data_IF_655859229187
#
_entry.id   IF_655859229187
#
_cell.length_a   1.000
_cell.length_b   1.000
_cell.length_c   1.000
_cell.angle_alpha   90.00
_cell.angle_beta   90.00
_cell.angle_gamma   90.00
#
_symmetry.space_group_name_H-M   'P 1'
#
loop_
_entity.id
_entity.type
_entity.pdbx_description
1 polymer ?
#
# COMPACT_ATOMS: atom_id res chain seq x y z
N UNK A 1 -11.91 -15.53 -6.36
CA UNK A 1 -12.01 -13.97 -6.13
C UNK A 1 -12.40 -13.40 -4.67
N UNK A 2 -11.66 -13.45 -4.21
CA UNK A 2 -11.48 -12.65 -2.30
C UNK A 2 -11.82 -11.38 -2.76
N UNK A 3 -12.97 -11.06 -2.48
CA UNK A 3 -13.47 -9.19 -2.20
C UNK A 3 -12.20 -8.67 -1.23
N UNK A 4 -12.46 -7.30 -1.70
CA UNK A 4 -11.25 -6.08 -1.36
C UNK A 4 -11.77 -6.22 0.52
N UNK A 5 -11.40 -6.43 1.46
CA UNK A 5 -11.99 -6.91 2.41
C UNK A 5 -12.18 -5.37 2.95
N UNK A 6 -13.55 -5.58 3.47
CA UNK A 6 -13.57 -3.80 4.87
C UNK A 6 -12.39 -4.09 5.66
N UNK A 7 -12.35 -2.86 6.25
CA UNK A 7 -11.70 -2.76 7.54
C UNK A 7 -12.85 -2.02 8.48
N UNK A 8 -13.27 -2.79 9.07
CA UNK A 8 -14.56 -2.30 9.87
C UNK A 8 -13.84 -1.67 11.09
N UNK A 9 -12.67 -1.58 11.40
CA UNK A 9 -12.25 -1.06 13.12
C UNK A 9 -11.74 0.16 12.50
N UNK A 10 -11.62 0.91 11.01
CA UNK A 10 -11.48 2.20 11.00
C UNK A 10 -13.15 2.42 10.29
N UNK A 11 -14.06 1.78 10.74
CA UNK A 11 -15.72 2.45 10.17
C UNK A 11 -16.03 3.72 10.24
N UNK A 12 -16.67 4.30 9.54
CA UNK A 12 -17.56 5.71 10.36
C UNK A 12 -18.36 5.23 11.08
N UNK A 13 -18.70 5.00 12.13
CA UNK A 13 -20.06 4.34 13.08
C UNK A 13 -21.13 4.88 13.07
N UNK A 14 -21.09 6.21 13.04
CA UNK A 14 -22.11 7.01 13.29
C UNK A 14 -22.63 7.11 11.93
N UNK A 15 -22.15 7.39 11.13
CA UNK A 15 -22.84 6.98 9.52
C UNK A 15 -23.48 5.80 9.06
N UNK A 16 -22.42 4.69 10.12
CA UNK A 16 -23.04 3.27 9.26
C UNK A 16 -24.41 3.15 10.10
N UNK A 17 -24.23 3.34 11.71
CA UNK A 17 -25.66 3.49 12.25
C UNK A 17 -27.17 4.08 11.08
N UNK A 18 -26.65 5.42 10.94
CA UNK A 18 -27.62 6.37 10.11
C UNK A 18 -27.86 5.76 8.85
N UNK A 19 -27.02 4.98 8.29
CA UNK A 19 -27.93 4.51 7.26
C UNK A 19 -28.45 2.79 7.18
N UNK A 20 -27.79 2.83 8.00
CA UNK A 20 -28.43 1.03 8.58
C UNK A 20 -29.93 1.47 9.00
N UNK A 21 -30.19 2.62 10.03
CA UNK A 21 -31.47 3.11 10.50
C UNK A 21 -32.75 3.65 9.19
N UNK A 22 -31.94 4.06 8.54
CA UNK A 22 -32.34 4.76 6.77
C UNK A 22 -33.16 3.89 6.23
N UNK A 23 -31.93 3.01 5.92
CA UNK A 23 -32.38 2.26 4.86
C UNK A 23 -33.88 1.35 5.07
N UNK A 24 -34.79 1.42 3.68
CA UNK A 24 -36.41 0.26 4.25
C UNK A 24 -35.69 -0.67 3.50
N UNK A 25 -36.28 -1.80 4.58
CA UNK A 25 -35.99 -3.01 4.60
C UNK A 25 -36.86 -3.96 4.13
N UNK A 26 -38.07 -3.23 3.85
CA UNK A 26 -39.53 -3.84 3.39
C UNK A 26 -39.37 -4.49 2.06
N UNK A 27 -38.22 -4.42 1.34
CA UNK A 27 -38.21 -5.28 -0.24
C UNK A 27 -37.53 -6.50 0.15
N UNK A 28 -37.47 -6.99 1.55
CA UNK A 28 -37.29 -8.13 1.79
C UNK A 28 -38.86 -8.80 2.08
N UNK A 29 -39.90 -8.55 2.76
CA UNK A 29 -41.06 -9.21 2.75
C UNK A 29 -41.80 -9.78 1.65
N UNK A 30 -41.37 -9.24 0.47
CA UNK A 30 -41.75 -9.43 -1.06
C UNK A 30 -41.45 -10.50 -1.56
N UNK A 31 -39.74 -11.03 -0.84
CA UNK A 31 -39.08 -12.34 -1.33
C UNK A 31 -39.52 -13.85 -0.60
N UNK A 32 -40.12 -14.22 -1.64
CA UNK A 32 -40.57 -15.81 -1.26
C UNK A 32 -39.24 -17.03 -0.77
N UNK A 33 -38.38 -16.71 -1.76
CA UNK A 33 -37.34 -17.56 -1.83
C UNK A 33 -36.32 -16.69 -0.18
N UNK A 34 -35.76 -18.07 0.18
CA UNK A 34 -34.90 -17.31 1.37
C UNK A 34 -33.60 -17.32 0.81
N UNK A 35 -33.10 -18.07 -0.31
CA UNK A 35 -31.48 -17.89 -0.79
C UNK A 35 -31.97 -16.40 -1.31
N UNK A 36 -32.67 -16.21 -2.04
CA UNK A 36 -33.22 -14.78 -2.97
C UNK A 36 -32.95 -13.79 -1.32
N UNK A 37 -33.51 -14.20 -0.66
CA UNK A 37 -33.88 -13.07 0.62
C UNK A 37 -32.49 -12.75 1.10
N UNK A 38 -31.54 -13.74 1.25
CA UNK A 38 -30.44 -13.58 2.07
C UNK A 38 -29.00 -12.64 0.79
N UNK A 39 -29.34 -13.10 -0.80
CA UNK A 39 -28.67 -12.16 -1.42
C UNK A 39 -28.35 -10.55 -0.86
N UNK A 40 -30.21 -10.68 -1.51
CA UNK A 40 -30.45 -8.99 -1.55
C UNK A 40 -30.08 -8.50 -0.47
N UNK A 41 -30.39 -9.29 1.27
CA UNK A 41 -29.91 -8.67 1.98
C UNK A 41 -28.60 -8.38 2.37
N UNK A 42 -27.69 -8.96 1.82
CA UNK A 42 -26.30 -8.98 1.89
C UNK A 42 -25.84 -7.90 0.87
N UNK A 43 -26.31 -8.18 -0.47
CA UNK A 43 -25.59 -6.83 -1.41
C UNK A 43 -26.20 -5.57 -0.56
N UNK A 44 -27.30 -4.93 -0.23
CA UNK A 44 -28.04 -3.89 0.48
C UNK A 44 -26.95 -3.78 1.64
N UNK A 45 -26.50 -4.86 2.56
CA UNK A 45 -25.88 -4.60 3.48
C UNK A 45 -23.67 -3.87 2.81
N UNK A 46 -23.69 -4.88 1.97
CA UNK A 46 -21.97 -4.48 1.27
C UNK A 46 -22.12 -2.91 0.61
N UNK A 47 -23.40 -2.21 -0.31
CA UNK A 47 -23.56 -0.85 -0.94
C UNK A 47 -23.44 0.33 0.80
N UNK A 48 -24.13 0.11 1.73
CA UNK A 48 -23.47 0.45 2.75
C UNK A 48 -22.23 0.66 3.57
N UNK A 49 -21.97 -0.48 3.67
CA UNK A 49 -20.62 -0.74 4.07
C UNK A 49 -19.46 0.01 2.82
N UNK A 50 -19.43 0.06 1.86
CA UNK A 50 -18.76 0.64 0.81
C UNK A 50 -18.55 2.58 1.14
N UNK A 51 -20.04 2.52 1.77
CA UNK A 51 -19.53 4.29 2.03
C UNK A 51 -19.58 4.47 3.52
N UNK A 52 -19.14 3.38 4.45
CA UNK A 52 -18.98 3.48 5.47
C UNK A 52 -17.86 2.80 6.13
N UNK A 53 -17.21 2.19 5.79
CA UNK A 53 -16.26 1.39 5.50
C UNK A 53 -14.85 1.18 4.72
N UNK A 54 -13.65 1.89 5.08
CA UNK A 54 -12.86 1.92 4.11
C UNK A 54 -12.37 0.31 3.73
N UNK A 55 -12.07 0.60 2.52
CA UNK A 55 -11.27 -1.17 2.21
C UNK A 55 -9.73 -1.03 2.50
N UNK A 56 -9.06 -2.26 3.27
CA UNK A 56 -7.66 -2.81 3.14
C UNK A 56 -7.41 -1.81 2.14
N UNK A 57 -6.05 -1.31 2.04
CA UNK A 57 -5.41 -0.84 0.97
C UNK A 57 -4.90 -2.06 0.00
N UNK A 58 -5.88 -2.42 -1.03
CA UNK A 58 -4.92 -4.03 -1.70
C UNK A 58 -3.49 -3.08 -2.43
N UNK A 59 -3.52 -1.30 -3.00
CA UNK A 59 -2.55 -0.57 -3.10
C UNK A 59 -1.85 0.13 -2.07
N UNK A 60 -0.42 -0.47 -2.47
CA UNK A 60 0.67 -0.30 -1.91
C UNK A 60 0.84 -0.07 -0.22
N UNK A 61 1.89 -1.08 0.06
CA UNK A 61 2.81 -0.87 0.54
C UNK A 61 3.05 0.56 0.33
N UNK A 62 3.27 1.36 1.35
CA UNK A 62 3.25 2.76 1.29
C UNK A 62 4.70 2.79 0.74
N UNK A 63 5.13 2.79 -0.76
CA UNK A 63 6.75 2.96 -0.86
C UNK A 63 7.24 3.38 0.26
N UNK A 64 8.23 3.34 0.96
CA UNK A 64 9.01 3.59 1.65
C UNK A 64 9.99 4.73 1.12
N UNK A 65 10.10 4.23 -0.11
CA UNK A 65 11.48 4.80 -0.94
C UNK A 65 10.16 5.33 -2.04
N UNK A 66 10.50 6.72 -2.60
CA UNK A 66 10.36 7.63 -3.90
C UNK A 66 10.00 5.96 -5.45
N UNK A 67 8.98 6.49 -5.94
CA UNK A 67 8.86 5.86 -6.82
C UNK A 67 9.66 5.17 -8.03
N UNK A 68 10.68 6.63 -8.35
CA UNK A 68 11.69 6.48 -9.32
C UNK A 68 13.01 5.91 -8.71
N UNK A 69 13.04 4.93 -7.29
CA UNK A 69 13.79 4.21 -6.73
C UNK A 69 13.46 2.43 -6.95
N UNK A 70 14.66 1.63 -7.55
CA UNK A 70 14.11 0.70 -7.84
C UNK A 70 14.61 0.08 -6.58
N UNK A 71 14.47 -1.44 -6.67
CA UNK A 71 14.25 -2.42 -5.73
C UNK A 71 15.81 -2.74 -5.73
N UNK A 72 16.94 -2.52 -6.21
CA UNK A 72 18.51 -2.55 -6.70
C UNK A 72 19.26 -1.39 -5.89
N UNK A 73 18.96 -0.39 -6.21
CA UNK A 73 19.44 0.46 -5.42
C UNK A 73 18.99 0.55 -3.60
N UNK A 74 17.68 0.28 -3.62
CA UNK A 74 17.28 -0.22 -2.04
C UNK A 74 18.57 -0.93 -1.31
N UNK A 75 18.47 -2.01 -2.03
CA UNK A 75 19.95 -3.36 -1.66
C UNK A 75 20.55 -2.77 -1.65
N UNK A 76 21.59 -1.90 -2.08
CA UNK A 76 23.15 -0.99 -2.19
C UNK A 76 23.21 0.02 -1.02
N UNK A 77 21.76 0.59 -0.87
CA UNK A 77 21.29 1.60 -0.02
C UNK A 77 21.69 1.00 1.48
N UNK A 78 21.10 -0.63 1.62
CA UNK A 78 21.00 -1.08 2.91
C UNK A 78 22.62 -1.72 2.92
N UNK A 79 23.30 -2.11 1.99
CA UNK A 79 24.38 -2.91 2.23
C UNK A 79 25.54 -1.27 2.50
N UNK A 80 25.16 0.08 2.02
CA UNK A 80 26.20 0.80 2.55
C UNK A 80 26.02 0.63 4.26
N UNK A 81 24.91 1.39 4.51
CA UNK A 81 24.50 0.96 6.19
C UNK A 81 25.37 -0.04 6.56
N UNK A 82 25.01 -1.09 6.47
CA UNK A 82 25.90 -2.47 6.89
C UNK A 82 27.34 -2.02 7.15
N UNK A 83 27.98 -1.69 5.71
CA UNK A 83 29.59 -1.54 5.26
C UNK A 83 29.69 -0.23 6.64
N UNK A 84 29.23 0.70 6.53
CA UNK A 84 29.26 1.85 7.70
C UNK A 84 29.28 1.11 8.86
N UNK A 85 28.35 0.58 9.47
CA UNK A 85 28.46 -0.01 11.10
C UNK A 85 29.23 -0.71 11.24
N UNK A 86 30.24 -1.71 10.89
CA UNK A 86 30.99 -2.21 10.40
C UNK A 86 32.54 -1.62 10.32
N UNK A 87 32.33 -0.46 9.45
CA UNK A 87 33.61 0.77 9.74
C UNK A 87 33.85 1.28 11.05
N UNK A 88 32.48 1.90 11.97
CA UNK A 88 32.33 2.06 13.49
C UNK A 88 32.85 1.16 14.23
N UNK A 89 33.02 0.05 13.99
CA UNK A 89 33.19 -1.05 14.47
C UNK A 89 34.39 -1.65 15.08
N UNK A 90 35.18 -2.02 13.33
CA UNK A 90 36.25 -2.19 12.79
C UNK A 90 36.93 -0.95 11.51
N UNK A 91 37.94 -0.84 12.24
CA UNK A 91 38.20 0.06 10.56
C UNK A 91 39.16 -0.93 9.30
N UNK A 92 38.65 -1.63 8.77
CA UNK A 92 39.22 -2.26 7.50
C UNK A 92 39.56 -1.56 6.47
N UNK A 93 40.60 -1.50 5.82
CA UNK A 93 40.71 -0.61 4.84
C UNK A 93 39.62 -1.46 3.82
N UNK A 94 39.69 -2.59 3.49
CA UNK A 94 38.81 -3.90 2.44
C UNK A 94 36.89 -2.71 2.29
N UNK A 95 36.60 -2.96 3.73
CA UNK A 95 35.40 -2.12 4.03
C UNK A 95 35.47 -0.58 3.59
N UNK A 96 36.83 0.24 4.26
CA UNK A 96 36.43 1.26 4.11
C UNK A 96 36.40 1.65 2.19
N UNK A 97 37.21 0.59 1.43
CA UNK A 97 36.89 0.36 -0.18
C UNK A 97 35.75 0.46 -0.73
N UNK A 98 35.43 -0.40 -0.04
CA UNK A 98 33.94 -0.81 -0.64
C UNK A 98 32.75 0.07 -0.23
N UNK A 99 32.90 0.19 0.55
CA UNK A 99 31.96 1.87 0.99
C UNK A 99 31.97 2.72 0.44
N UNK A 100 33.27 3.20 -0.26
CA UNK A 100 33.15 4.16 -0.96
C UNK A 100 33.02 4.08 -2.48
N UNK A 101 33.30 3.30 -2.66
CA UNK A 101 32.47 2.39 -3.95
C UNK A 101 31.12 2.26 -4.26
N UNK A 102 31.08 1.62 -3.33
CA UNK A 102 29.43 1.73 -2.91
C UNK A 102 28.62 2.97 -2.76
N UNK A 103 28.81 3.82 -2.16
CA UNK A 103 28.60 5.42 -2.27
C UNK A 103 28.43 6.18 -3.52
N UNK A 104 29.35 6.06 -3.93
CA UNK A 104 29.54 6.74 -5.67
C UNK A 104 28.61 5.78 -6.53
N UNK A 105 28.32 4.46 -6.57
CA UNK A 105 27.56 3.86 -7.38
C UNK A 105 26.13 4.28 -7.44
N UNK A 106 25.41 4.20 -5.83
CA UNK A 106 24.34 4.54 -5.25
C UNK A 106 23.85 5.95 -5.75
N UNK A 107 25.05 7.20 -5.43
CA UNK A 107 24.77 8.98 -6.18
C UNK A 107 24.67 8.32 -7.61
N UNK A 108 25.28 7.68 -8.49
CA UNK A 108 25.20 7.38 -9.90
C UNK A 108 23.97 6.71 -10.06
N UNK A 109 23.33 5.92 -9.50
CA UNK A 109 22.41 5.26 -9.88
C UNK A 109 21.07 6.04 -9.82
N UNK A 110 20.94 6.82 -8.39
CA UNK A 110 19.96 7.61 -7.75
C UNK A 110 19.38 8.29 -9.35
N UNK A 111 20.91 9.82 -9.37
CA UNK A 111 20.55 10.27 -10.61
C UNK A 111 20.07 9.67 -11.94
N UNK A 112 20.34 8.73 -12.01
CA UNK A 112 20.16 8.06 -13.68
C UNK A 112 18.54 7.51 -13.34
N UNK A 113 18.25 6.91 -12.11
CA UNK A 113 16.91 6.45 -12.34
C UNK A 113 15.58 7.92 -12.27
N UNK A 114 16.02 9.23 -11.47
CA UNK A 114 15.66 10.18 -11.07
C UNK A 114 15.24 10.64 -13.01
N UNK A 115 16.06 11.21 -13.29
CA UNK A 115 16.55 11.76 -14.63
C UNK A 115 15.30 10.68 -15.99
N UNK A 116 15.73 9.44 -15.46
CA UNK A 116 13.97 8.38 -15.98
C UNK A 116 12.75 8.83 -16.10
N UNK A 117 13.01 8.67 -14.47
CA UNK A 117 11.86 9.39 -13.98
C UNK A 117 10.44 10.07 -14.65
N UNK A 118 12.13 11.51 -14.55
CA UNK A 118 11.36 12.56 -15.46
C UNK A 118 11.03 12.73 -16.50
N UNK A 119 11.92 12.04 -17.72
CA UNK A 119 11.85 11.56 -18.92
C UNK A 119 10.39 10.62 -19.12
N UNK A 120 10.03 9.59 -18.56
CA UNK A 120 8.92 9.29 -18.33
C UNK A 120 7.62 10.00 -18.20
N UNK A 121 7.67 10.52 -17.59
CA UNK A 121 6.61 11.89 -17.01
C UNK A 121 6.38 13.09 -18.30
N UNK A 122 7.49 13.34 -19.10
CA UNK A 122 7.42 14.31 -19.92
C UNK A 122 7.02 13.33 -21.34
N UNK A 123 6.95 12.35 -21.38
CA UNK A 123 6.59 12.01 -22.44
C UNK A 123 5.18 11.37 -22.41
N UNK A 124 4.44 12.18 -21.63
CA UNK A 124 3.16 11.59 -20.98
C UNK A 124 2.40 13.46 -21.47
#
# INVERSE_FOLDING_TARGET
MVPNSFNFRKSNISLLYDQLFRTNWNFLDSIHDVEEACEQFYAELNVIFSFCVPKYSTTRYRRQFPPWLNGTIIKDIRTKEILFRRLKLNSDEMTLHDYKALRLKIKKDIDIAYKDYVKKLKMI
#
